data_IF_521860043674
#
_entry.id   IF_521860043674
#
_cell.length_a   1.000
_cell.length_b   1.000
_cell.length_c   1.000
_cell.angle_alpha   90.00
_cell.angle_beta   90.00
_cell.angle_gamma   90.00
#
_symmetry.space_group_name_H-M   'P 1'
#
loop_
_entity.id
_entity.type
_entity.pdbx_description
1 polymer ?
#
# COMPACT_ATOMS: atom_id res chain seq x y z
N UNK A 1 -9.67 25.32 -27.62
CA UNK A 1 -8.51 24.25 -26.40
C UNK A 1 -7.72 24.06 -26.99
N UNK A 2 -6.87 24.22 -25.77
CA UNK A 2 -5.23 23.83 -26.62
C UNK A 2 -5.21 22.60 -25.45
N UNK A 3 -4.44 21.87 -26.53
CA UNK A 3 -3.94 20.36 -26.05
C UNK A 3 -2.10 20.59 -26.14
N UNK A 4 -1.79 20.66 -24.34
CA UNK A 4 -0.50 20.79 -24.36
C UNK A 4 -0.35 18.95 -23.73
N UNK A 5 0.88 18.21 -24.54
CA UNK A 5 1.45 17.16 -24.30
C UNK A 5 2.67 17.57 -24.01
N UNK A 6 2.90 16.13 -22.64
CA UNK A 6 4.23 16.28 -22.14
C UNK A 6 4.85 14.99 -21.71
N UNK A 7 5.97 14.61 -22.43
CA UNK A 7 6.15 13.62 -22.37
C UNK A 7 7.36 13.44 -21.39
N UNK A 8 6.98 12.13 -20.27
CA UNK A 8 7.93 12.44 -18.98
C UNK A 8 8.89 11.30 -19.20
N UNK A 9 10.18 12.10 -18.89
CA UNK A 9 11.54 11.44 -18.45
C UNK A 9 12.10 11.74 -17.17
N UNK A 10 12.88 10.74 -16.28
CA UNK A 10 13.41 10.89 -15.22
C UNK A 10 14.15 11.89 -14.85
N UNK A 11 15.05 12.81 -15.82
CA UNK A 11 15.63 14.14 -15.54
C UNK A 11 15.08 15.44 -16.41
N UNK A 12 14.45 14.75 -17.80
CA UNK A 12 13.84 16.22 -18.51
C UNK A 12 12.63 15.45 -19.30
N UNK A 13 12.17 16.76 -19.27
CA UNK A 13 10.34 16.14 -19.64
C UNK A 13 10.63 16.99 -21.45
N UNK A 14 9.59 17.02 -22.11
CA UNK A 14 9.90 17.30 -23.39
C UNK A 14 8.35 17.90 -23.26
N UNK A 15 7.63 18.88 -23.68
CA UNK A 15 5.92 19.62 -23.87
C UNK A 15 5.84 20.47 -25.52
N UNK A 16 4.78 19.81 -25.88
CA UNK A 16 4.07 20.77 -26.90
C UNK A 16 2.50 21.35 -27.02
N UNK A 17 2.71 22.22 -27.29
CA UNK A 17 0.85 22.60 -27.89
C UNK A 17 0.40 22.85 -28.99
N UNK A 18 -1.03 22.13 -28.83
CA UNK A 18 -1.56 22.42 -29.94
C UNK A 18 -2.88 23.21 -30.22
N UNK A 19 -3.95 23.79 -31.50
CA UNK A 19 -5.06 23.93 -31.16
C UNK A 19 -6.05 23.11 -31.19
N UNK A 20 -7.00 23.60 -31.07
CA UNK A 20 -8.50 22.44 -31.01
C UNK A 20 -8.38 21.96 -33.15
N UNK A 21 -7.30 22.82 -33.56
CA UNK A 21 -7.33 22.84 -34.63
C UNK A 21 -6.19 21.48 -36.07
N UNK A 22 -5.68 21.90 -34.41
CA UNK A 22 -4.09 21.09 -35.29
C UNK A 22 -2.91 21.69 -35.18
N UNK A 23 -3.44 23.00 -35.01
CA UNK A 23 -2.03 24.01 -34.84
C UNK A 23 -1.17 24.32 -34.12
N UNK A 24 0.17 24.05 -34.55
CA UNK A 24 1.39 23.97 -33.45
C UNK A 24 1.60 25.54 -32.66
N UNK A 25 0.84 25.68 -31.54
CA UNK A 25 0.70 26.75 -30.34
C UNK A 25 2.14 27.01 -30.17
N UNK A 26 3.00 25.64 -29.34
CA UNK A 26 4.16 25.88 -28.71
C UNK A 26 5.04 25.04 -29.38
N UNK A 27 6.27 24.64 -30.15
CA UNK A 27 7.21 23.84 -30.50
C UNK A 27 7.75 23.01 -29.53
N UNK A 28 7.77 21.49 -29.66
CA UNK A 28 8.35 20.64 -28.44
C UNK A 28 9.85 21.45 -27.95
N UNK A 29 9.63 22.05 -26.57
CA UNK A 29 10.84 21.81 -25.92
C UNK A 29 11.21 21.33 -24.52
N UNK A 30 12.34 21.26 -24.39
CA UNK A 30 12.82 20.39 -23.41
C UNK A 30 12.60 21.36 -22.24
N UNK A 31 12.40 20.78 -21.08
CA UNK A 31 12.27 21.24 -19.65
C UNK A 31 12.98 20.47 -18.69
N UNK A 32 13.54 20.98 -17.00
CA UNK A 32 13.91 20.09 -16.30
C UNK A 32 13.12 19.68 -15.54
N UNK A 33 13.19 18.14 -14.17
CA UNK A 33 12.65 18.17 -13.80
C UNK A 33 12.76 18.39 -11.99
N UNK A 34 12.52 20.02 -12.65
CA UNK A 34 12.93 20.82 -11.33
C UNK A 34 12.31 22.23 -11.16
N UNK A 35 12.44 23.06 -10.78
CA UNK A 35 11.48 23.98 -10.20
C UNK A 35 11.56 24.97 -11.28
N UNK A 36 13.08 25.00 -11.96
CA UNK A 36 13.47 26.26 -12.86
C UNK A 36 12.77 25.64 -14.07
N UNK A 37 12.92 24.35 -14.52
CA UNK A 37 12.33 23.69 -15.82
C UNK A 37 10.64 23.45 -15.57
N UNK A 38 10.28 23.74 -14.26
CA UNK A 38 8.73 23.74 -13.93
C UNK A 38 7.87 25.34 -14.28
N UNK A 39 8.90 26.24 -13.77
CA UNK A 39 8.69 27.64 -13.96
C UNK A 39 8.53 28.03 -15.42
N UNK A 40 9.62 27.22 -16.65
CA UNK A 40 10.24 27.49 -17.68
C UNK A 40 8.82 26.75 -18.80
N UNK A 41 8.10 25.63 -17.82
CA UNK A 41 6.90 25.21 -18.69
C UNK A 41 5.77 26.42 -18.56
N UNK A 42 5.32 26.92 -17.17
CA UNK A 42 4.32 27.92 -16.94
C UNK A 42 4.82 29.11 -17.92
N UNK A 43 6.20 29.66 -18.36
CA UNK A 43 6.52 30.87 -18.75
C UNK A 43 5.91 30.34 -20.47
N UNK A 44 6.12 29.24 -20.81
CA UNK A 44 5.98 29.15 -22.43
C UNK A 44 4.24 28.70 -22.04
N UNK A 45 3.13 28.12 -21.29
CA UNK A 45 2.19 28.58 -20.90
C UNK A 45 0.96 29.72 -20.79
N UNK A 46 1.95 30.88 -20.33
CA UNK A 46 1.49 31.93 -19.83
C UNK A 46 0.87 32.91 -21.01
N UNK A 47 1.49 32.72 -22.37
CA UNK A 47 0.85 33.87 -22.89
C UNK A 47 -0.35 33.26 -23.57
N UNK A 48 -0.87 31.85 -23.27
CA UNK A 48 -1.99 31.00 -23.82
C UNK A 48 -3.52 31.31 -22.58
N UNK A 49 -4.37 31.52 -23.39
CA UNK A 49 -5.97 31.11 -22.18
C UNK A 49 -5.64 29.99 -21.66
N UNK A 50 -5.52 30.00 -20.03
CA UNK A 50 -5.43 29.27 -18.92
C UNK A 50 -6.60 28.71 -19.15
N UNK A 51 -7.83 29.20 -19.14
CA UNK A 51 -9.06 28.16 -18.90
C UNK A 51 -9.34 27.39 -20.58
N UNK A 52 -8.62 27.61 -21.31
CA UNK A 52 -9.12 27.07 -22.43
C UNK A 52 -7.60 25.47 -22.69
N UNK A 53 -6.33 25.60 -21.42
CA UNK A 53 -5.79 24.56 -21.48
C UNK A 53 -5.92 23.47 -20.89
N UNK A 54 -5.73 22.39 -21.82
CA UNK A 54 -5.63 20.83 -21.31
C UNK A 54 -4.08 20.15 -21.22
N UNK A 55 -3.43 19.62 -20.23
CA UNK A 55 -2.48 19.41 -20.32
C UNK A 55 -2.89 17.93 -19.76
N UNK A 56 -1.99 16.80 -20.99
CA UNK A 56 -1.87 15.51 -20.90
C UNK A 56 -0.43 15.00 -20.29
N UNK A 57 -0.06 14.33 -19.84
CA UNK A 57 1.16 13.13 -19.67
C UNK A 57 0.58 11.68 -19.64
N UNK A 58 1.85 10.74 -19.95
CA UNK A 58 1.51 9.57 -19.76
C UNK A 58 1.89 8.62 -18.09
N UNK A 59 0.92 7.73 -17.81
CA UNK A 59 1.61 7.30 -16.52
C UNK A 59 2.74 6.37 -16.74
N UNK A 60 3.94 7.33 -16.36
CA UNK A 60 4.86 6.12 -16.79
C UNK A 60 5.94 6.70 -15.36
N UNK A 61 6.03 5.35 -14.59
CA UNK A 61 6.62 5.83 -13.42
C UNK A 61 6.01 6.64 -12.46
N UNK A 62 6.94 7.24 -11.37
CA UNK A 62 6.98 8.41 -10.29
C UNK A 62 6.89 9.63 -10.78
N UNK A 63 8.31 9.00 -12.23
CA UNK A 63 8.93 11.02 -12.75
C UNK A 63 7.78 12.05 -13.14
N UNK A 64 6.41 11.81 -13.29
CA UNK A 64 5.49 12.71 -13.11
C UNK A 64 4.91 13.33 -12.01
N UNK A 65 4.95 12.55 -11.01
CA UNK A 65 3.98 12.64 -9.77
C UNK A 65 3.95 13.74 -9.17
N UNK A 66 5.42 14.45 -9.46
CA UNK A 66 5.98 16.07 -9.24
C UNK A 66 5.01 16.77 -9.53
N UNK A 67 5.27 16.70 -11.30
CA UNK A 67 4.64 17.48 -12.14
C UNK A 67 2.91 17.48 -11.77
N UNK A 68 2.15 16.60 -11.77
CA UNK A 68 1.31 16.04 -11.82
C UNK A 68 0.49 17.41 -10.17
N UNK A 69 0.97 17.06 -9.50
CA UNK A 69 0.93 17.82 -7.89
C UNK A 69 1.14 19.60 -8.32
N UNK A 70 2.19 19.92 -9.00
CA UNK A 70 2.47 21.64 -9.25
C UNK A 70 1.43 21.65 -10.56
N UNK A 71 1.14 21.19 -11.42
CA UNK A 71 0.01 21.67 -12.17
C UNK A 71 -0.82 21.82 -11.66
N UNK A 72 -1.55 21.27 -10.45
CA UNK A 72 -2.92 20.80 -9.82
C UNK A 72 -2.97 21.85 -8.82
N UNK A 73 -1.78 21.90 -8.23
CA UNK A 73 -1.35 23.03 -7.33
C UNK A 73 -1.83 24.59 -7.83
N UNK A 74 -1.19 24.82 -9.53
CA UNK A 74 -1.72 25.56 -10.00
C UNK A 74 -3.05 25.78 -10.87
N UNK A 75 -4.08 25.05 -10.42
CA UNK A 75 -5.40 24.74 -10.80
C UNK A 75 -5.26 24.68 -12.44
N UNK A 76 -4.55 23.94 -13.33
CA UNK A 76 -4.45 23.99 -14.08
C UNK A 76 -5.45 22.11 -14.62
N UNK A 77 -6.08 22.03 -15.90
CA UNK A 77 -6.83 20.74 -16.21
C UNK A 77 -6.03 19.80 -16.43
N UNK A 78 -5.50 18.95 -15.54
CA UNK A 78 -4.01 17.74 -16.30
C UNK A 78 -4.88 16.53 -16.18
N UNK A 79 -4.60 15.77 -17.09
CA UNK A 79 -5.43 14.41 -17.86
C UNK A 79 -3.98 13.49 -17.65
N UNK A 80 -3.94 12.41 -17.17
CA UNK A 80 -3.37 11.13 -17.08
C UNK A 80 -3.60 10.20 -18.03
N UNK A 81 -2.76 9.99 -18.89
CA UNK A 81 -3.49 8.89 -19.77
C UNK A 81 -2.81 7.90 -20.05
N UNK A 82 -3.43 6.67 -20.05
CA UNK A 82 -2.98 5.21 -19.91
C UNK A 82 -1.80 4.93 -21.60
N UNK A 83 -0.62 4.33 -20.93
CA UNK A 83 0.36 4.20 -22.08
C UNK A 83 -0.37 3.70 -23.29
N UNK A 84 -1.48 2.45 -22.73
CA UNK A 84 -1.69 1.86 -23.95
C UNK A 84 -2.37 2.44 -25.05
N UNK A 85 -3.69 3.91 -24.72
CA UNK A 85 -3.65 4.39 -25.53
C UNK A 85 -3.41 5.15 -26.49
N UNK A 86 -1.87 5.97 -26.04
CA UNK A 86 -0.94 6.52 -26.76
C UNK A 86 -0.40 5.82 -27.59
N UNK A 87 -0.02 4.42 -27.17
CA UNK A 87 1.07 3.45 -28.08
C UNK A 87 -0.48 3.15 -28.82
N UNK A 88 -1.37 3.20 -29.08
CA UNK A 88 -2.19 2.91 -30.13
C UNK A 88 -2.16 3.60 -31.00
N UNK A 89 -2.70 5.00 -30.41
CA UNK A 89 -2.18 6.11 -31.64
C UNK A 89 -0.80 6.55 -32.23
N UNK A 90 0.47 5.95 -31.58
CA UNK A 90 1.66 5.91 -32.50
C UNK A 90 1.54 4.75 -33.34
N UNK A 91 0.75 3.84 -32.92
CA UNK A 91 0.71 2.36 -34.26
C UNK A 91 0.04 2.59 -35.64
N UNK A 92 -0.79 4.13 -35.49
CA UNK A 92 -1.45 4.58 -36.50
C UNK A 92 -0.70 5.20 -37.35
N UNK A 93 0.70 5.94 -36.94
CA UNK A 93 1.21 6.33 -38.05
C UNK A 93 1.94 5.96 -38.62
N UNK A 94 2.07 6.04 -40.10
CA UNK A 94 2.93 5.33 -40.73
C UNK A 94 4.61 5.61 -41.02
N UNK A 95 4.71 6.76 -40.48
CA UNK A 95 5.84 6.65 -39.99
C UNK A 95 6.72 6.21 -38.54
N UNK A 96 7.39 4.99 -38.37
CA UNK A 96 7.92 4.68 -37.12
C UNK A 96 8.65 5.49 -36.10
N UNK A 97 8.66 6.54 -36.81
CA UNK A 97 9.72 7.54 -35.74
C UNK A 97 9.51 7.70 -34.45
N UNK A 98 10.16 7.44 -33.41
CA UNK A 98 10.13 7.19 -32.11
C UNK A 98 11.22 8.61 -31.91
N UNK A 99 10.74 10.07 -30.92
CA UNK A 99 11.30 10.87 -30.30
C UNK A 99 10.59 11.22 -29.48
N UNK A 100 11.38 12.13 -28.25
CA UNK A 100 10.79 12.77 -27.35
C UNK A 100 9.52 13.55 -27.99
N UNK A 101 10.31 14.52 -28.84
CA UNK A 101 9.61 15.65 -29.26
C UNK A 101 8.06 14.87 -29.94
N UNK A 102 8.06 14.31 -30.84
CA UNK A 102 6.98 12.84 -31.78
C UNK A 102 5.90 12.78 -30.60
N UNK A 103 6.69 12.23 -29.49
CA UNK A 103 5.90 11.71 -28.54
C UNK A 103 4.95 13.08 -27.92
N UNK A 104 5.43 14.18 -28.02
CA UNK A 104 4.48 14.76 -27.03
C UNK A 104 3.26 15.52 -27.71
N UNK A 105 3.39 15.50 -29.46
CA UNK A 105 2.27 15.57 -30.39
C UNK A 105 1.10 14.20 -30.48
N UNK A 106 2.09 13.27 -30.05
CA UNK A 106 0.98 11.81 -29.82
C UNK A 106 0.03 11.73 -28.41
N UNK A 107 1.06 12.37 -27.50
CA UNK A 107 -0.12 13.10 -26.24
C UNK A 107 -0.94 14.40 -26.70
N UNK A 108 -0.72 14.84 -27.30
CA UNK A 108 -1.60 15.84 -27.54
C UNK A 108 -2.94 15.67 -28.25
N UNK A 109 -2.58 15.22 -29.54
CA UNK A 109 -3.58 14.10 -30.84
C UNK A 109 -4.42 12.94 -29.50
N UNK A 110 -3.66 12.10 -28.76
CA UNK A 110 -4.70 11.59 -27.59
C UNK A 110 -5.74 12.00 -26.88
N UNK A 111 -5.23 13.46 -26.29
CA UNK A 111 -6.36 14.19 -25.48
C UNK A 111 -7.52 14.71 -26.28
N UNK A 112 -7.04 15.79 -27.86
CA UNK A 112 -7.84 15.97 -28.97
C UNK A 112 -8.87 14.80 -28.96
N UNK A 113 -8.88 13.18 -29.07
CA UNK A 113 -9.40 12.56 -30.28
C UNK A 113 -10.18 11.84 -28.89
N UNK A 114 -10.11 11.80 -27.54
CA UNK A 114 -11.28 11.34 -26.23
C UNK A 114 -12.46 11.83 -26.40
N UNK A 115 -13.37 11.46 -26.39
CA UNK A 115 -14.62 12.06 -26.26
C UNK A 115 -15.13 12.51 -24.63
N UNK A 116 -14.39 11.79 -23.53
CA UNK A 116 -14.42 12.39 -22.25
C UNK A 116 -12.74 12.02 -21.47
N UNK A 117 -12.41 13.73 -21.00
CA UNK A 117 -11.42 13.89 -20.33
C UNK A 117 -11.74 13.46 -19.04
N UNK A 118 -10.44 12.88 -18.33
CA UNK A 118 -11.06 13.04 -16.87
C UNK A 118 -9.40 13.60 -16.12
N UNK A 119 -9.83 14.70 -15.40
CA UNK A 119 -8.66 15.83 -14.71
C UNK A 119 -8.41 14.94 -13.28
N UNK A 120 -7.50 15.57 -12.88
CA UNK A 120 -6.85 15.21 -11.72
C UNK A 120 -7.49 16.07 -10.47
N UNK A 121 -7.57 15.64 -9.64
CA UNK A 121 -8.38 16.84 -8.54
C UNK A 121 -7.48 16.41 -7.15
N UNK A 122 -7.49 17.25 -6.50
CA UNK A 122 -6.78 17.20 -4.89
C UNK A 122 -7.25 15.74 -4.95
N UNK A 123 -8.07 15.34 -4.53
CA UNK A 123 -8.81 14.01 -3.96
C UNK A 123 -7.56 12.99 -4.67
N UNK A 124 -7.97 12.69 -5.89
CA UNK A 124 -6.71 11.82 -6.46
C UNK A 124 -5.28 12.04 -6.12
N UNK A 125 -5.07 13.34 -5.61
CA UNK A 125 -3.62 13.62 -5.17
C UNK A 125 -3.57 12.66 -3.22
N UNK A 126 -4.47 12.68 -2.91
CA UNK A 126 -4.82 11.96 -1.49
C UNK A 126 -4.35 10.68 -1.84
N UNK A 127 -5.56 9.81 -3.07
CA UNK A 127 -5.42 8.18 -3.21
C UNK A 127 -4.13 8.31 -3.66
N UNK A 128 -3.10 9.06 -4.41
CA UNK A 128 -1.90 8.49 -4.84
C UNK A 128 -0.64 8.52 -3.34
N UNK A 129 -1.10 9.64 -2.68
CA UNK A 129 -0.77 9.44 -1.47
C UNK A 129 -1.24 8.00 -0.56
N UNK A 130 -1.98 7.62 0.00
CA UNK A 130 -2.42 6.54 0.30
C UNK A 130 -1.52 5.43 -0.46
N UNK A 131 -1.92 5.37 -1.75
CA UNK A 131 -0.83 4.17 -2.54
C UNK A 131 0.40 4.07 -2.06
N UNK A 132 0.92 5.04 -1.76
CA UNK A 132 2.44 5.19 -1.11
C UNK A 132 2.22 5.09 0.08
N UNK A 133 2.18 5.26 0.63
CA UNK A 133 1.81 4.97 2.11
C UNK A 133 1.63 3.35 2.45
N UNK A 134 0.61 3.27 2.40
CA UNK A 134 0.01 1.70 2.21
C UNK A 134 0.95 0.51 1.70
N UNK A 135 1.82 1.28 0.80
CA UNK A 135 2.86 -0.11 -0.01
C UNK A 135 3.85 0.41 0.91
N UNK A 136 4.41 1.47 1.40
CA UNK A 136 5.51 0.95 2.16
C UNK A 136 5.11 0.72 3.86
N UNK A 137 4.13 1.08 4.40
CA UNK A 137 3.53 0.22 5.00
C UNK A 137 3.57 -1.22 5.03
N UNK A 138 3.18 -1.69 4.03
CA UNK A 138 3.17 -3.44 3.83
C UNK A 138 4.62 -3.91 3.79
N UNK A 139 4.91 -2.80 3.07
CA UNK A 139 6.70 -3.42 3.04
C UNK A 139 7.70 -3.58 4.42
N UNK A 140 7.45 -2.24 5.57
CA UNK A 140 7.75 -2.36 6.77
C UNK A 140 7.63 -3.44 7.54
N UNK A 141 5.95 -3.67 7.39
CA UNK A 141 5.36 -4.83 8.16
C UNK A 141 6.17 -5.77 7.49
N UNK A 142 6.34 -6.79 6.27
CA UNK A 142 7.24 -7.33 6.08
C UNK A 142 8.72 -7.96 6.28
N UNK A 143 9.43 -6.30 6.86
CA UNK A 143 10.68 -6.17 7.38
C UNK A 143 11.10 -6.79 8.85
N UNK A 144 9.72 -6.05 9.24
CA UNK A 144 9.36 -6.01 11.18
C UNK A 144 9.23 -7.79 11.29
N UNK A 145 8.27 -8.52 10.15
CA UNK A 145 8.26 -9.64 10.81
C UNK A 145 9.40 -10.68 10.41
N UNK A 146 10.42 -10.49 9.02
CA UNK A 146 11.46 -11.21 9.25
C UNK A 146 12.34 -10.75 10.26
N UNK A 147 12.76 -9.52 10.96
CA UNK A 147 13.79 -9.74 11.81
C UNK A 147 12.57 -9.97 12.99
N UNK A 148 11.56 -10.37 13.86
CA UNK A 148 11.14 -11.13 14.55
C UNK A 148 10.98 -12.69 14.66
N UNK A 149 11.23 -13.16 13.46
CA UNK A 149 11.84 -14.49 13.10
C UNK A 149 13.10 -14.33 13.61
N UNK A 150 14.19 -13.68 13.11
CA UNK A 150 15.57 -13.70 13.08
C UNK A 150 15.72 -13.60 14.17
N UNK A 151 14.98 -12.73 15.42
CA UNK A 151 14.98 -12.55 16.81
C UNK A 151 14.81 -13.97 17.49
N UNK A 152 13.92 -14.36 17.29
CA UNK A 152 13.74 -15.79 18.12
C UNK A 152 14.55 -16.70 17.92
N UNK A 153 15.41 -17.00 16.33
CA UNK A 153 16.44 -18.14 16.29
C UNK A 153 17.36 -17.30 17.22
N UNK A 154 17.62 -16.31 17.08
CA UNK A 154 18.97 -15.81 17.68
C UNK A 154 18.64 -15.94 19.46
N UNK A 155 17.75 -15.80 19.77
CA UNK A 155 16.88 -16.10 21.68
C UNK A 155 17.14 -17.91 21.50
N UNK A 156 16.69 -18.44 20.58
CA UNK A 156 17.09 -20.20 20.71
C UNK A 156 18.16 -20.36 21.00
N UNK A 157 19.24 -19.58 20.50
CA UNK A 157 20.54 -20.26 20.51
C UNK A 157 21.03 -19.23 22.13
N UNK A 158 20.89 -18.45 22.36
CA UNK A 158 21.29 -17.19 23.82
C UNK A 158 20.42 -18.30 24.91
N UNK A 159 19.18 -18.07 24.66
CA UNK A 159 17.91 -17.86 25.94
C UNK A 159 16.79 -19.26 25.51
N UNK A 160 17.40 -20.84 25.27
CA UNK A 160 15.96 -21.31 24.24
C UNK A 160 15.13 -21.75 25.57
N UNK A 161 14.90 -21.30 26.93
CA UNK A 161 14.34 -21.72 27.63
C UNK A 161 12.69 -20.41 27.72
N UNK A 162 13.44 -19.14 27.39
CA UNK A 162 13.24 -17.95 27.76
C UNK A 162 11.70 -18.16 26.71
N UNK A 163 11.57 -18.85 25.55
CA UNK A 163 10.37 -18.95 24.87
C UNK A 163 9.44 -19.89 25.33
N UNK A 164 9.22 -20.44 25.86
CA UNK A 164 7.86 -21.18 26.80
C UNK A 164 7.85 -20.08 28.19
N UNK A 165 8.62 -19.65 28.60
CA UNK A 165 8.40 -18.67 30.20
C UNK A 165 7.45 -18.01 29.86
N UNK A 166 7.27 -16.89 28.57
CA UNK A 166 6.13 -16.26 28.18
C UNK A 166 5.11 -16.38 27.52
N UNK A 167 3.88 -16.56 28.38
CA UNK A 167 2.53 -17.30 27.87
C UNK A 167 2.56 -16.00 26.65
N UNK A 168 2.44 -15.22 26.37
CA UNK A 168 2.29 -14.57 25.10
C UNK A 168 3.04 -14.37 23.99
N UNK A 169 4.47 -15.27 24.45
CA UNK A 169 5.95 -15.27 23.79
C UNK A 169 6.57 -14.19 23.54
N UNK A 170 7.43 -14.17 22.77
CA UNK A 170 9.10 -12.96 22.89
C UNK A 170 8.71 -11.66 22.63
N UNK A 171 7.55 -11.56 21.69
CA UNK A 171 7.54 -10.37 20.78
C UNK A 171 6.56 -9.21 21.97
N UNK A 172 7.30 -8.69 22.48
CA UNK A 172 6.27 -8.14 23.70
C UNK A 172 7.06 -7.08 24.58
N UNK A 173 6.89 -5.83 25.03
CA UNK A 173 7.58 -4.88 25.26
C UNK A 173 8.48 -4.97 26.19
N UNK A 174 7.97 -5.68 27.40
CA UNK A 174 9.04 -6.25 28.50
C UNK A 174 9.90 -7.60 28.05
N UNK A 175 9.73 -8.21 27.51
CA UNK A 175 10.21 -9.21 26.97
C UNK A 175 11.77 -8.50 26.24
N UNK A 176 11.49 -7.21 25.46
CA UNK A 176 12.35 -6.56 24.52
C UNK A 176 13.09 -5.47 25.52
N UNK A 177 12.37 -5.04 26.58
CA UNK A 177 13.32 -4.03 27.59
C UNK A 177 14.15 -4.87 28.23
N UNK A 178 13.71 -6.36 28.72
CA UNK A 178 14.45 -7.30 29.49
C UNK A 178 16.02 -7.86 28.56
N UNK A 179 16.02 -7.99 26.97
CA UNK A 179 17.06 -8.39 26.36
C UNK A 179 17.97 -7.37 25.81
N UNK A 180 17.27 -5.94 25.76
CA UNK A 180 18.16 -5.00 25.75
C UNK A 180 19.35 -4.40 26.67
N UNK A 181 18.72 -4.93 27.69
CA UNK A 181 19.86 -4.16 29.24
C UNK A 181 20.63 -5.84 29.56
N UNK A 182 19.77 -6.91 29.81
CA UNK A 182 20.48 -8.23 29.91
C UNK A 182 19.81 -9.26 29.07
N UNK A 183 20.84 -9.33 27.50
CA UNK A 183 20.68 -10.28 26.49
C UNK A 183 21.12 -11.66 26.69
N UNK A 184 21.91 -11.90 27.59
CA UNK A 184 22.23 -13.66 27.65
C UNK A 184 21.48 -14.03 29.75
N UNK A 185 21.28 -14.90 29.73
CA UNK A 185 20.82 -15.63 30.73
C UNK A 185 21.47 -15.19 32.03
N UNK A 186 23.20 -15.40 31.91
CA UNK A 186 24.23 -14.77 33.00
C UNK A 186 23.86 -14.18 33.12
N UNK A 187 23.88 -12.41 32.36
CA UNK A 187 23.34 -11.15 32.66
C UNK A 187 21.92 -11.31 33.18
N UNK A 188 21.19 -11.54 33.21
CA UNK A 188 19.41 -11.50 33.75
C UNK A 188 19.90 -12.55 35.29
N UNK A 189 20.57 -13.77 35.78
CA UNK A 189 20.55 -14.44 36.99
C UNK A 189 21.75 -13.28 37.67
N UNK A 190 22.30 -12.46 37.22
CA UNK A 190 23.55 -11.62 37.89
C UNK A 190 22.73 -10.10 38.25
N UNK A 191 21.41 -9.98 37.61
CA UNK A 191 21.08 -8.83 37.72
C UNK A 191 20.32 -8.75 38.99
N UNK A 192 20.21 -7.77 39.68
CA UNK A 192 19.78 -7.30 41.21
C UNK A 192 17.89 -7.68 41.52
N UNK A 193 17.25 -8.36 42.29
CA UNK A 193 16.21 -9.10 42.18
C UNK A 193 15.26 -7.65 41.97
N UNK A 194 15.31 -6.53 42.64
CA UNK A 194 14.64 -5.59 43.50
C UNK A 194 14.25 -4.34 41.44
N UNK A 195 15.83 -4.41 40.24
CA UNK A 195 16.04 -3.70 39.74
C UNK A 195 14.69 -4.92 38.28
N UNK A 196 15.17 -6.49 38.16
CA UNK A 196 14.33 -7.05 37.59
C UNK A 196 13.33 -6.77 37.35
N UNK A 197 13.02 -7.03 38.93
CA UNK A 197 11.04 -6.82 39.16
C UNK A 197 10.41 -5.73 38.48
N UNK A 198 11.08 -4.40 39.18
CA UNK A 198 11.06 -3.12 38.38
C UNK A 198 10.80 -3.27 36.87
N UNK A 199 11.96 -3.48 36.22
CA UNK A 199 12.11 -3.70 34.79
C UNK A 199 10.99 -4.59 34.20
N UNK A 200 10.57 -5.81 34.81
CA UNK A 200 9.20 -6.22 33.99
C UNK A 200 7.54 -5.65 34.43
N UNK A 201 7.93 -5.35 35.80
CA UNK A 201 6.52 -4.79 36.20
C UNK A 201 6.37 -3.34 35.47
N UNK A 202 7.17 -3.02 35.13
CA UNK A 202 7.13 -1.06 34.28
C UNK A 202 6.58 -1.20 32.73
N UNK A 203 7.29 -2.17 32.13
CA UNK A 203 7.41 -2.55 30.59
C UNK A 203 6.05 -3.81 30.54
N UNK A 204 5.44 -3.90 31.48
CA UNK A 204 4.29 -4.93 31.12
C UNK A 204 3.28 -4.37 31.74
N UNK A 205 3.03 -3.40 31.67
CA UNK A 205 1.81 -2.09 32.71
C UNK A 205 1.49 -3.11 34.16
N UNK A 206 2.41 -3.76 35.07
CA UNK A 206 1.96 -4.25 35.87
C UNK A 206 1.36 -5.68 36.26
N UNK A 207 1.77 -6.24 35.02
CA UNK A 207 0.71 -7.88 34.83
C UNK A 207 2.27 -9.01 35.13
N UNK A 208 3.40 -8.47 35.23
CA UNK A 208 4.70 -9.57 35.63
C UNK A 208 5.23 -8.97 37.19
N UNK A 209 4.84 -9.55 37.88
CA UNK A 209 5.10 -9.15 39.33
C UNK A 209 6.61 -10.51 40.12
N UNK A 210 6.72 -9.80 41.21
CA UNK A 210 8.25 -10.17 42.19
C UNK A 210 8.59 -11.36 41.75
N UNK A 211 7.26 -12.38 41.76
CA UNK A 211 7.45 -13.77 41.55
C UNK A 211 7.81 -14.18 40.31
N UNK A 212 7.28 -13.32 39.24
CA UNK A 212 7.64 -14.01 38.12
C UNK A 212 9.18 -13.51 37.91
N UNK A 213 9.85 -11.97 38.66
CA UNK A 213 11.39 -12.39 38.32
C UNK A 213 11.82 -12.91 39.00
N UNK A 214 11.68 -13.44 39.88
CA UNK A 214 12.49 -14.84 41.08
C UNK A 214 12.30 -16.04 39.95
N UNK A 215 10.68 -16.38 39.63
CA UNK A 215 10.83 -17.69 38.19
C UNK A 215 12.00 -17.52 37.26
N UNK A 216 12.21 -16.12 36.46
CA UNK A 216 12.95 -16.16 35.54
C UNK A 216 14.36 -15.81 36.26
N UNK A 217 14.41 -15.63 37.01
CA UNK A 217 16.24 -15.67 37.39
C UNK A 217 16.44 -17.02 37.94
N UNK A 218 15.45 -18.00 38.26
CA UNK A 218 15.90 -19.32 38.35
C UNK A 218 16.22 -19.80 37.59
N UNK A 219 15.28 -19.93 36.35
CA UNK A 219 15.41 -20.23 34.61
C UNK A 219 16.53 -19.63 34.33
N UNK A 220 17.37 -18.63 34.21
CA UNK A 220 18.29 -18.14 33.82
C UNK A 220 19.27 -18.44 34.27
N UNK A 221 19.37 -18.80 35.57
CA UNK A 221 20.60 -19.88 36.56
C UNK A 221 20.82 -21.03 35.93
N UNK A 222 19.69 -21.91 35.19
CA UNK A 222 19.52 -23.31 34.78
C UNK A 222 19.47 -23.26 33.65
N UNK A 223 19.68 -22.09 32.70
CA UNK A 223 19.59 -21.94 31.03
C UNK A 223 21.51 -22.73 30.26
N UNK A 224 20.68 -23.42 29.56
CA UNK A 224 21.66 -24.04 28.40
C UNK A 224 22.23 -23.04 27.52
N UNK A 225 21.75 -22.19 27.63
CA UNK A 225 22.00 -20.99 26.45
C UNK A 225 22.87 -20.88 26.17
N UNK A 226 23.91 -20.35 25.27
CA UNK A 226 25.33 -20.00 25.15
C UNK A 226 25.41 -18.10 25.37
N UNK A 227 26.81 -18.13 26.08
CA UNK A 227 26.64 -16.81 26.56
C UNK A 227 27.91 -16.32 25.64
N UNK A 228 27.24 -15.67 24.59
CA UNK A 228 28.60 -15.29 23.19
C UNK A 228 28.06 -13.80 23.54
N UNK A 229 28.89 -13.04 23.06
CA UNK A 229 28.93 -11.44 23.03
C UNK A 229 28.45 -11.19 21.47
N UNK A 230 28.20 -11.88 20.63
CA UNK A 230 27.92 -11.55 19.24
C UNK A 230 26.35 -11.87 18.93
N UNK A 231 26.20 -12.88 19.46
CA UNK A 231 24.34 -13.18 19.77
C UNK A 231 23.66 -12.23 20.55
N UNK A 232 24.90 -11.73 21.36
CA UNK A 232 24.03 -10.25 22.39
C UNK A 232 24.06 -9.29 22.01
N UNK A 233 25.08 -8.85 20.90
CA UNK A 233 24.79 -7.77 19.80
C UNK A 233 23.90 -7.70 19.25
N UNK A 234 23.79 -9.32 18.28
CA UNK A 234 22.26 -9.26 17.52
C UNK A 234 21.44 -9.45 17.64
N UNK A 235 20.57 -9.73 19.20
CA UNK A 235 19.73 -9.40 20.09
C UNK A 235 19.50 -8.21 19.99
N UNK A 236 19.86 -7.47 20.97
CA UNK A 236 20.29 -5.92 21.00
C UNK A 236 19.17 -5.08 19.79
N UNK A 237 20.27 -5.37 18.67
CA UNK A 237 20.35 -4.49 17.44
C UNK A 237 19.07 -5.22 16.48
N UNK A 238 18.61 -6.11 16.96
CA UNK A 238 17.14 -6.70 16.05
C UNK A 238 16.25 -6.29 16.60
N UNK A 239 16.18 -6.14 17.86
CA UNK A 239 15.11 -5.64 18.97
C UNK A 239 15.00 -4.24 18.71
N UNK A 240 16.40 -3.00 18.52
CA UNK A 240 16.08 -1.71 18.37
C UNK A 240 15.46 -1.38 16.76
N UNK A 241 16.02 -2.12 15.46
CA UNK A 241 15.27 -2.28 14.39
C UNK A 241 13.70 -2.40 14.53
N UNK A 242 13.39 -3.58 15.43
CA UNK A 242 11.82 -3.89 15.42
C UNK A 242 11.42 -2.41 16.12
N UNK A 243 11.34 -1.97 17.03
CA UNK A 243 11.19 -0.89 17.58
C UNK A 243 10.99 0.76 17.02
N UNK A 244 12.23 0.44 15.95
CA UNK A 244 11.91 1.85 15.01
C UNK A 244 10.88 1.53 13.78
N UNK A 245 10.97 0.17 13.29
CA UNK A 245 10.20 -0.33 12.47
C UNK A 245 8.68 -0.17 12.83
N UNK A 246 8.45 -0.14 14.11
CA UNK A 246 7.38 -0.34 15.13
C UNK A 246 6.85 1.30 15.24
N UNK A 247 7.82 2.12 14.99
CA UNK A 247 7.69 3.79 15.10
C UNK A 247 7.02 4.40 14.00
N UNK A 248 7.72 3.87 12.83
CA UNK A 248 7.50 4.29 11.66
C UNK A 248 5.97 3.73 11.17
N UNK A 249 5.39 2.94 11.38
CA UNK A 249 4.49 2.10 11.46
C UNK A 249 3.29 3.29 11.73
N UNK A 250 3.73 3.75 13.12
CA UNK A 250 2.70 4.41 13.86
C UNK A 250 2.47 5.47 13.27
N UNK A 251 3.55 6.36 12.31
CA UNK A 251 3.21 7.41 12.28
C UNK A 251 2.81 7.29 10.70
N UNK A 252 2.95 6.29 9.98
CA UNK A 252 2.79 6.23 8.64
C UNK A 252 1.25 5.88 8.74
N UNK A 253 0.50 5.25 9.62
CA UNK A 253 -0.73 4.54 10.09
C UNK A 253 -1.35 5.99 10.41
N UNK A 254 -1.27 6.95 11.35
CA UNK A 254 -1.41 8.49 11.19
C UNK A 254 -1.81 8.71 10.37
N UNK A 255 -0.85 9.03 9.32
CA UNK A 255 -1.17 10.01 8.13
C UNK A 255 -1.94 9.41 7.75
N UNK A 256 -1.64 8.10 7.19
CA UNK A 256 -3.01 7.41 6.04
C UNK A 256 -4.20 7.88 7.20
N UNK A 257 -4.44 8.10 8.14
CA UNK A 257 -5.69 7.99 9.26
C UNK A 257 -6.44 9.86 8.78
N UNK A 258 -5.36 10.39 8.81
CA UNK A 258 -5.67 12.18 9.10
C UNK A 258 -6.15 12.02 7.53
N UNK A 259 -5.51 11.37 6.40
CA UNK A 259 -5.90 11.66 4.61
C UNK A 259 -7.30 10.91 4.98
N UNK A 260 -7.59 9.87 5.47
CA UNK A 260 -9.24 8.96 4.90
C UNK A 260 -10.12 10.01 6.08
N UNK A 261 -9.63 10.60 7.19
CA UNK A 261 -10.82 11.30 7.51
C UNK A 261 -11.46 12.47 6.70
N UNK A 262 -10.29 13.54 6.33
CA UNK A 262 -10.58 14.32 5.49
C UNK A 262 -11.56 13.97 4.20
N UNK A 263 -11.14 13.29 3.98
CA UNK A 263 -11.34 12.35 2.56
C UNK A 263 -13.26 11.84 2.92
N UNK A 264 -13.30 11.52 3.76
CA UNK A 264 -14.64 10.91 4.12
C UNK A 264 -15.48 9.86 2.86
N UNK A 265 -15.11 8.98 2.86
CA UNK A 265 -15.22 8.00 1.81
C UNK A 265 -16.67 6.76 2.10
N UNK A 266 -17.63 6.76 1.42
CA UNK A 266 -18.42 5.65 2.06
C UNK A 266 -17.92 4.51 1.89
N UNK A 267 -16.41 4.18 1.72
CA UNK A 267 -16.01 2.44 2.15
C UNK A 267 -16.23 2.62 3.59
N UNK A 268 -15.94 3.76 4.15
CA UNK A 268 -15.77 3.64 5.89
C UNK A 268 -17.21 3.32 6.48
N UNK A 269 -18.65 3.25 5.39
CA UNK A 269 -19.44 2.77 6.06
C UNK A 269 -19.82 1.47 6.63
N UNK A 270 -18.62 0.59 5.90
CA UNK A 270 -18.48 -1.10 5.81
C UNK A 270 -18.54 -1.26 7.03
N UNK A 271 -19.35 -2.15 7.97
CA UNK A 271 -18.73 -2.63 9.55
C UNK A 271 -17.70 -3.19 9.44
N UNK A 272 -16.45 -3.15 9.97
CA UNK A 272 -15.13 -3.45 10.11
C UNK A 272 -14.10 -2.98 9.01
N UNK A 273 -14.43 -1.67 8.07
CA UNK A 273 -13.29 -1.08 7.63
C UNK A 273 -12.87 -0.36 8.16
N UNK A 274 -11.64 -0.16 9.09
CA UNK A 274 -10.95 0.83 9.52
C UNK A 274 -10.15 1.65 8.49
N UNK A 275 -9.56 2.79 9.03
CA UNK A 275 -9.06 3.78 8.24
C UNK A 275 -7.80 3.42 7.57
N UNK A 276 -7.15 2.47 7.68
CA UNK A 276 -6.07 1.54 7.42
C UNK A 276 -6.27 0.89 6.45
N UNK A 277 -7.18 -0.18 6.76
CA UNK A 277 -7.60 -0.75 5.71
C UNK A 277 -8.38 -0.52 4.08
N UNK A 278 -9.28 0.87 4.78
CA UNK A 278 -10.07 1.93 3.85
C UNK A 278 -8.40 2.38 2.54
N UNK A 279 -7.77 2.96 3.82
CA UNK A 279 -7.10 3.39 2.50
C UNK A 279 -5.95 2.98 1.80
N UNK A 280 -5.75 2.01 2.56
CA UNK A 280 -5.22 1.02 1.62
C UNK A 280 -5.89 0.22 0.04
N UNK A 281 -7.44 -0.16 0.61
CA UNK A 281 -8.00 -0.17 -0.78
C UNK A 281 -8.11 0.81 -1.56
N UNK A 282 -8.79 1.81 -1.31
CA UNK A 282 -8.51 3.17 -2.30
C UNK A 282 -7.55 3.97 -2.68
N UNK A 283 -6.55 3.68 -2.42
CA UNK A 283 -5.17 3.91 -2.38
C UNK A 283 -4.83 2.93 -3.59
N UNK A 284 -4.71 1.78 -3.97
CA UNK A 284 -4.50 1.25 -4.66
C UNK A 284 -5.76 0.21 -6.10
N UNK A 285 -7.12 0.89 -5.63
CA UNK A 285 -7.91 1.25 -6.46
C UNK A 285 -7.76 2.76 -7.31
N UNK A 286 -7.68 3.43 -6.21
CA UNK A 286 -7.51 4.95 -7.15
C UNK A 286 -8.93 5.02 -7.82
N UNK A 287 -8.76 5.39 -9.14
CA UNK A 287 -9.88 5.95 -9.92
C UNK A 287 -10.95 4.47 -10.13
N UNK A 288 -12.11 4.03 -9.21
CA UNK A 288 -13.16 2.92 -10.08
C UNK A 288 -13.47 3.33 -11.16
N UNK A 289 -13.99 4.19 -11.77
CA UNK A 289 -14.48 3.75 -13.10
C UNK A 289 -13.42 3.83 -14.25
N UNK A 290 -11.97 3.29 -13.86
CA UNK A 290 -11.42 2.51 -14.78
C UNK A 290 -11.53 1.31 -14.55
N UNK A 291 -12.76 1.07 -14.07
CA UNK A 291 -13.03 -0.81 -13.72
C UNK A 291 -14.70 -0.56 -14.19
N UNK A 292 -14.88 -1.25 -15.53
CA UNK A 292 -16.37 -0.98 -16.38
C UNK A 292 -16.97 -2.14 -15.38
N UNK A 293 -16.55 -2.99 -15.04
CA UNK A 293 -17.39 -3.93 -13.49
C UNK A 293 -16.62 -4.50 -12.72
N UNK A 294 -16.93 -4.96 -11.36
CA UNK A 294 -16.72 -5.71 -10.66
C UNK A 294 -15.67 -6.92 -10.87
N UNK A 295 -15.71 -7.77 -11.68
CA UNK A 295 -14.78 -8.43 -12.19
C UNK A 295 -13.59 -7.89 -12.50
N UNK A 296 -13.54 -6.83 -13.15
CA UNK A 296 -11.98 -6.27 -13.33
C UNK A 296 -11.39 -5.97 -12.35
N UNK A 297 -12.13 -5.56 -11.34
CA UNK A 297 -11.68 -5.43 -9.93
C UNK A 297 -10.83 -6.07 -8.89
N UNK A 298 -11.82 -7.68 -9.35
CA UNK A 298 -11.61 -8.72 -8.63
C UNK A 298 -10.02 -9.30 -8.96
N UNK A 299 -10.10 -9.34 -10.45
CA UNK A 299 -9.06 -9.73 -11.17
C UNK A 299 -7.93 -8.80 -10.85
N UNK A 300 -7.77 -7.42 -11.25
CA UNK A 300 -7.06 -6.59 -10.55
C UNK A 300 -6.44 -6.69 -9.66
N UNK A 301 -7.14 -7.15 -8.51
CA UNK A 301 -6.88 -7.74 -6.88
C UNK A 301 -6.06 -8.81 -6.85
N UNK A 302 -6.57 -9.61 -8.01
CA UNK A 302 -5.91 -11.22 -7.89
C UNK A 302 -6.53 -12.02 -7.31
N UNK A 303 -8.09 -11.97 -7.00
CA UNK A 303 -8.91 -12.41 -6.28
C UNK A 303 -9.60 -13.45 -7.16
N UNK A 304 -9.76 -13.34 -8.69
CA UNK A 304 -10.42 -14.21 -9.14
C UNK A 304 -9.42 -15.58 -9.61
N UNK A 305 -10.71 -16.75 -9.60
CA UNK A 305 -10.33 -17.99 -10.14
C UNK A 305 -9.39 -18.01 -11.19
N UNK A 306 -8.34 -18.93 -11.03
CA UNK A 306 -7.35 -19.49 -12.14
C UNK A 306 -8.74 -20.40 -13.30
N UNK A 307 -8.56 -19.99 -14.52
CA UNK A 307 -9.01 -20.68 -15.27
C UNK A 307 -7.90 -22.29 -16.11
N UNK A 308 -8.18 -23.42 -16.38
CA UNK A 308 -7.76 -24.13 -17.08
C UNK A 308 -8.03 -24.92 -17.38
N UNK A 309 -8.42 -24.90 -18.84
CA UNK A 309 -9.43 -25.23 -19.70
C UNK A 309 -8.23 -25.77 -21.08
N UNK A 310 -8.69 -26.64 -21.68
CA UNK A 310 -7.57 -27.42 -22.79
C UNK A 310 -8.53 -28.69 -23.21
N UNK A 311 -8.74 -28.22 -25.00
CA UNK A 311 -9.97 -28.96 -25.36
C UNK A 311 -11.23 -29.78 -24.37
N UNK A 312 -11.27 -30.57 -24.75
CA UNK A 312 -12.57 -31.26 -23.12
C UNK A 312 -11.95 -31.31 -21.94
N UNK A 313 -11.14 -30.82 -21.73
CA UNK A 313 -10.03 -30.86 -20.21
C UNK A 313 -10.46 -29.68 -19.68
N UNK A 314 -11.54 -29.63 -18.32
CA UNK A 314 -11.77 -28.76 -17.11
C UNK A 314 -11.34 -29.19 -15.98
N UNK A 315 -10.25 -27.95 -15.43
CA UNK A 315 -9.39 -28.63 -14.15
C UNK A 315 -10.78 -28.55 -13.05
N UNK A 316 -11.01 -29.76 -12.79
CA UNK A 316 -11.94 -29.58 -11.60
C UNK A 316 -11.71 -28.83 -9.73
N UNK A 317 -10.42 -28.23 -10.02
CA UNK A 317 -9.68 -27.68 -8.56
C UNK A 317 -9.19 -25.84 -9.36
N UNK A 318 -10.07 -24.72 -8.93
CA UNK A 318 -9.36 -23.83 -9.47
C UNK A 318 -8.65 -23.19 -8.66
N UNK A 319 -7.64 -22.17 -8.63
CA UNK A 319 -6.91 -21.54 -7.50
C UNK A 319 -7.06 -20.28 -7.71
N UNK A 320 -6.91 -19.48 -6.67
CA UNK A 320 -6.83 -17.97 -6.85
C UNK A 320 -5.93 -17.19 -7.97
N UNK A 321 -6.49 -16.42 -8.84
CA UNK A 321 -4.74 -16.32 -10.09
C UNK A 321 -3.87 -16.02 -9.19
N UNK A 322 -3.83 -15.08 -8.34
CA UNK A 322 -2.77 -13.88 -7.63
C UNK A 322 -1.76 -12.95 -8.58
N UNK A 323 -2.73 -12.65 -9.59
CA UNK A 323 -1.82 -11.52 -10.52
C UNK A 323 -2.63 -10.69 -9.61
N UNK A 324 -2.20 -9.29 -10.64
CA UNK A 324 -2.30 -7.96 -10.46
C UNK A 324 -1.46 -7.22 -8.89
N UNK A 325 -1.97 -6.55 -8.27
CA UNK A 325 -1.82 -6.05 -6.89
C UNK A 325 -1.82 -7.18 -5.72
N UNK A 326 -0.65 -7.36 -5.12
CA UNK A 326 -0.94 -7.64 -4.01
C UNK A 326 -1.22 -7.07 -2.44
N UNK A 327 -1.28 -5.72 -2.59
CA UNK A 327 -1.16 -4.97 -1.29
C UNK A 327 -2.76 -4.47 -1.12
N UNK A 328 -3.74 -4.66 -2.48
CA UNK A 328 -4.98 -4.84 -2.62
C UNK A 328 -5.49 -6.02 -2.30
N UNK A 329 -5.00 -7.30 -2.83
CA UNK A 329 -5.41 -8.41 -2.03
C UNK A 329 -5.01 -8.67 -0.55
N UNK A 330 -3.91 -8.08 0.12
CA UNK A 330 -3.89 -8.23 1.24
C UNK A 330 -4.87 -7.36 2.08
N UNK A 331 -4.63 -6.07 1.40
CA UNK A 331 -5.85 -5.29 2.24
C UNK A 331 -7.10 -5.31 2.49
N UNK A 332 -7.51 -6.24 1.11
CA UNK A 332 -9.25 -6.86 0.95
C UNK A 332 -9.54 -8.38 2.01
N UNK A 333 -8.24 -8.87 1.95
CA UNK A 333 -8.47 -9.95 2.83
C UNK A 333 -8.75 -9.38 4.35
N UNK A 334 -7.29 -8.60 4.58
CA UNK A 334 -7.84 -8.28 6.20
C UNK A 334 -9.02 -7.52 6.21
N UNK A 335 -9.66 -6.45 5.62
CA UNK A 335 -10.86 -6.09 5.50
C UNK A 335 -11.98 -7.03 5.61
N UNK A 336 -11.63 -8.21 4.48
CA UNK A 336 -12.92 -9.14 4.78
C UNK A 336 -12.72 -10.01 6.01
N UNK A 337 -12.06 -10.51 6.71
CA UNK A 337 -11.50 -10.88 8.21
C UNK A 337 -12.33 -9.95 8.86
N UNK A 338 -12.38 -8.45 9.55
CA UNK A 338 -12.99 -7.59 10.43
C UNK A 338 -14.04 -7.89 9.70
N UNK A 339 -14.87 -7.53 8.48
CA UNK A 339 -16.10 -7.39 8.15
C UNK A 339 -16.88 -9.01 8.46
N UNK A 340 -16.45 -10.22 8.43
CA UNK A 340 -16.73 -11.37 8.96
C UNK A 340 -17.36 -11.15 10.18
N UNK A 341 -16.51 -10.37 11.27
CA UNK A 341 -16.83 -10.37 12.64
C UNK A 341 -17.89 -8.81 13.27
N UNK A 342 -18.32 -8.01 12.01
CA UNK A 342 -19.09 -7.21 12.44
C UNK A 342 -20.40 -6.53 11.51
N UNK A 343 -20.14 -7.94 10.65
CA UNK A 343 -21.73 -7.93 10.16
C UNK A 343 -22.15 -9.54 9.80
N UNK A 344 -23.86 -9.38 10.21
CA UNK A 344 -23.83 -11.12 10.09
C UNK A 344 -24.55 -11.78 8.66
N UNK A 345 -24.65 -10.87 7.52
CA UNK A 345 -24.56 -11.10 6.50
C UNK A 345 -23.17 -12.01 5.60
N UNK A 346 -22.12 -11.51 6.03
CA UNK A 346 -20.75 -11.65 5.36
C UNK A 346 -20.35 -12.90 6.77
N UNK A 347 -20.69 -12.91 7.93
CA UNK A 347 -20.36 -13.87 9.00
C UNK A 347 -21.12 -15.16 8.59
N UNK A 348 -22.67 -15.37 8.29
CA UNK A 348 -23.73 -16.32 7.83
C UNK A 348 -22.91 -16.79 6.39
N UNK A 349 -22.24 -16.43 5.68
CA UNK A 349 -21.72 -16.43 4.03
C UNK A 349 -20.35 -17.02 4.48
N UNK A 350 -19.37 -16.48 5.46
CA UNK A 350 -18.81 -17.29 6.15
C UNK A 350 -18.44 -18.63 6.24
N UNK A 351 -19.55 -18.68 7.84
CA UNK A 351 -19.57 -19.95 8.31
C UNK A 351 -20.44 -20.90 7.47
N UNK A 352 -21.19 -20.82 5.88
CA UNK A 352 -21.34 -21.79 5.12
C UNK A 352 -20.33 -21.84 4.16
N UNK A 353 -19.06 -21.42 4.10
CA UNK A 353 -18.08 -22.11 3.32
C UNK A 353 -17.19 -22.44 3.92
N UNK A 354 -17.22 -22.53 5.50
CA UNK A 354 -16.44 -23.33 6.65
C UNK A 354 -17.32 -24.45 6.60
N UNK A 355 -18.61 -24.86 6.96
CA UNK A 355 -19.60 -25.65 6.50
C UNK A 355 -19.13 -26.98 5.25
N UNK A 356 -19.02 -26.08 4.16
CA UNK A 356 -18.33 -27.00 2.40
C UNK A 356 -17.32 -27.51 2.81
N UNK A 357 -16.64 -27.37 3.84
CA UNK A 357 -15.39 -28.31 4.24
C UNK A 357 -14.19 -27.09 3.88
N UNK A 358 -14.15 -25.79 3.75
CA UNK A 358 -12.75 -24.72 3.01
C UNK A 358 -12.16 -24.31 4.28
N UNK A 359 -10.72 -24.43 4.20
CA UNK A 359 -10.07 -23.75 5.03
C UNK A 359 -10.51 -22.40 5.65
N UNK A 360 -10.14 -22.37 6.72
CA UNK A 360 -10.27 -20.16 7.20
C UNK A 360 -9.77 -19.27 6.21
N UNK A 361 -8.98 -19.34 5.41
CA UNK A 361 -8.20 -18.41 4.81
C UNK A 361 -8.89 -18.74 3.26
N UNK A 362 -9.18 -19.86 2.33
CA UNK A 362 -10.30 -20.10 2.03
C UNK A 362 -11.68 -19.33 1.94
N UNK A 363 -12.47 -19.57 2.79
CA UNK A 363 -13.29 -18.84 3.30
C UNK A 363 -13.31 -17.51 2.91
N UNK A 364 -12.18 -16.57 4.22
CA UNK A 364 -11.69 -15.09 4.05
C UNK A 364 -12.00 -14.75 1.92
N UNK A 365 -11.02 -15.79 1.71
CA UNK A 365 -10.72 -15.35 0.28
C UNK A 365 -12.19 -15.22 -0.73
N UNK A 366 -13.19 -16.12 -0.04
CA UNK A 366 -14.78 -16.13 -0.87
C UNK A 366 -15.63 -14.75 -0.61
N UNK A 367 -15.33 -14.57 1.26
CA UNK A 367 -16.13 -13.02 1.46
C UNK A 367 -15.52 -12.20 0.50
N UNK A 368 -14.00 -12.20 0.89
CA UNK A 368 -13.00 -10.57 -0.15
C UNK A 368 -13.56 -10.83 -1.33
N UNK A 369 -13.94 -11.86 -1.89
CA UNK A 369 -14.59 -11.25 -3.11
C UNK A 369 -15.98 -11.13 -3.39
N UNK A 370 -16.66 -11.28 -2.65
CA UNK A 370 -18.02 -10.77 -2.21
C UNK A 370 -17.68 -9.26 -1.91
N UNK A 371 -17.18 -8.94 -1.03
CA UNK A 371 -16.57 -7.55 -0.67
C UNK A 371 -16.02 -6.59 -1.59
N UNK A 372 -15.29 -7.13 -2.52
CA UNK A 372 -15.18 -6.54 -3.63
C UNK A 372 -16.38 -6.29 -4.46
N UNK A 373 -17.53 -6.86 -4.80
CA UNK A 373 -18.41 -6.34 -5.51
C UNK A 373 -19.19 -5.25 -4.68
N UNK A 374 -19.58 -5.45 -3.69
CA UNK A 374 -20.02 -4.27 -2.34
C UNK A 374 -19.36 -3.11 -2.85
N UNK A 375 -17.63 -3.14 -2.58
CA UNK A 375 -16.77 -1.85 -2.24
C UNK A 375 -17.04 -1.60 -3.82
N UNK A 376 -16.90 -2.35 -5.17
CA UNK A 376 -17.09 -1.27 -6.50
C UNK A 376 -18.11 -0.92 -7.04
N UNK A 377 -19.36 -1.32 -6.37
CA UNK A 377 -20.80 -0.89 -6.65
C UNK A 377 -21.28 0.46 -5.52
N UNK A 378 -20.50 0.58 -4.87
CA UNK A 378 -20.58 1.52 -3.73
C UNK A 378 -19.97 2.75 -3.92
N UNK A 379 -18.41 2.34 -4.44
CA UNK A 379 -17.66 4.14 -5.54
C UNK A 379 -18.61 4.18 -6.30
N UNK A 380 -18.66 3.57 -6.65
CA UNK A 380 -19.32 3.58 -8.13
C UNK A 380 -20.58 4.40 -8.28
N UNK A 381 -21.37 4.21 -7.26
CA UNK A 381 -22.81 5.04 -7.29
C UNK A 381 -22.59 6.14 -6.28
N UNK A 382 -21.44 6.42 -5.23
CA UNK A 382 -21.38 6.55 -4.16
C UNK A 382 -22.21 6.95 -3.34
N UNK A 383 -22.81 5.30 -3.06
CA UNK A 383 -23.66 5.58 -1.96
C UNK A 383 -23.50 4.44 -0.68
N UNK A 384 -24.13 4.35 0.72
CA UNK A 384 -23.29 4.11 1.95
C UNK A 384 -23.70 3.07 1.67
N UNK A 385 -23.23 2.13 3.26
CA UNK A 385 -23.46 0.87 3.37
C UNK A 385 -24.77 0.42 3.38
N UNK A 386 -25.37 -0.23 2.99
CA UNK A 386 -27.06 -0.41 3.22
C UNK A 386 -27.42 -2.28 3.31
N UNK A 387 -27.85 -2.75 4.86
CA UNK A 387 -27.82 -4.24 5.22
C UNK A 387 -29.42 -4.34 4.35
N UNK A 388 -29.70 -3.92 3.78
CA UNK A 388 -31.18 -4.04 3.39
C UNK A 388 -31.55 -5.38 2.43
#
# INVERSE_FOLDING_TARGET
>A
MIYVGIDIAKLNHFASAISSDGEILIEPFKFTNDNDGFQLLLSKLDPLDKDSIIIGLESTAHYGDNLVRYLVACNYKVCVLNPIKTSTMRKNNIRKTKTDKVDTYIICKTLMMQESLRFVTFYDLDLMDLKALGRFRQKTIKQRTRLKIQLTSYVDEIFPELQYFFKSGLHQKSVYALLKEAPTPEAIASMHMTHLAHLLKVNSHGHFDKEMAQQLRVLAQKSVGANDSALSIQVTHSIQQIELLDSQLERVEAEMTDIMKFNDSVIMTIPGIGYINGGMILGEIGDIHRFSNPNKLLAYAGLDPSVYQSGNYQAKKTRMSKRGSKVLRYALVNAAHNVVKNNATFKAYYDAKMAEGRTHYNALGHCAGKLVRVIWKMLTDNVEFNLK
#
